data_IF_441584064637
#
_entry.id   IF_441584064637
#
_cell.length_a   1.000
_cell.length_b   1.000
_cell.length_c   1.000
_cell.angle_alpha   90.00
_cell.angle_beta   90.00
_cell.angle_gamma   90.00
#
_symmetry.space_group_name_H-M   'P 1'
#
loop_
_entity.id
_entity.type
_entity.pdbx_description
1 polymer ?
#
# COMPACT_ATOMS: atom_id res chain seq x y z
N UNK A 1 -8.06 -32.49 38.57
CA UNK A 1 -7.35 -32.30 37.59
C UNK A 1 -7.63 -31.89 36.24
N UNK A 2 -7.57 -30.33 36.64
CA UNK A 2 -8.34 -29.94 35.00
C UNK A 2 -6.91 -29.66 34.13
N UNK A 3 -7.41 -29.69 32.84
CA UNK A 3 -6.30 -29.99 32.13
C UNK A 3 -6.57 -28.54 31.19
N UNK A 4 -5.57 -27.74 31.34
CA UNK A 4 -6.16 -26.98 30.74
C UNK A 4 -5.00 -27.15 29.52
N UNK A 5 -6.00 -26.86 28.43
CA UNK A 5 -5.87 -26.95 27.20
C UNK A 5 -5.69 -25.68 26.56
N UNK A 6 -4.80 -25.14 26.44
CA UNK A 6 -3.76 -23.55 26.08
C UNK A 6 -4.31 -24.02 24.38
N UNK A 7 -5.17 -22.39 24.30
CA UNK A 7 -5.77 -22.17 22.97
C UNK A 7 -4.86 -21.23 22.57
N UNK A 8 -4.15 -22.17 21.68
CA UNK A 8 -2.79 -21.08 20.68
C UNK A 8 -2.39 -22.20 19.38
N UNK A 9 -3.28 -22.47 18.62
CA UNK A 9 -2.71 -22.78 17.26
C UNK A 9 -2.81 -21.70 16.71
N UNK A 10 -3.19 -20.52 16.80
CA UNK A 10 -2.33 -19.19 16.15
C UNK A 10 -1.52 -19.06 16.24
N UNK A 11 -0.77 -18.77 17.93
CA UNK A 11 0.77 -18.04 17.45
C UNK A 11 1.83 -19.01 16.78
N UNK A 12 1.19 -20.49 17.24
CA UNK A 12 2.36 -21.09 16.22
C UNK A 12 2.56 -21.02 14.56
N UNK A 13 1.11 -20.62 13.96
CA UNK A 13 0.65 -20.63 12.47
C UNK A 13 1.33 -18.88 11.93
N UNK A 14 1.29 -18.19 13.09
CA UNK A 14 2.23 -16.83 12.64
C UNK A 14 3.96 -17.51 12.93
N UNK A 15 4.44 -18.22 13.48
CA UNK A 15 5.93 -18.65 13.88
C UNK A 15 6.49 -19.27 12.81
N UNK A 16 5.60 -20.65 11.97
CA UNK A 16 5.84 -20.93 10.94
C UNK A 16 5.75 -20.24 9.88
N UNK A 17 5.04 -19.54 9.48
CA UNK A 17 4.56 -18.51 8.02
C UNK A 17 5.74 -17.31 8.02
N UNK A 18 6.31 -16.88 9.51
CA UNK A 18 7.19 -16.12 9.51
C UNK A 18 8.48 -17.22 9.20
N UNK A 19 8.81 -18.29 9.50
CA UNK A 19 10.21 -19.12 9.37
C UNK A 19 9.99 -19.56 8.18
N UNK A 20 9.17 -19.72 6.93
CA UNK A 20 9.28 -20.13 5.72
C UNK A 20 9.38 -19.53 4.71
N UNK A 21 9.82 -17.82 4.86
CA UNK A 21 9.87 -16.85 4.10
C UNK A 21 11.89 -16.67 4.30
N UNK A 22 12.46 -17.34 4.56
CA UNK A 22 13.72 -16.75 3.87
C UNK A 22 13.92 -15.36 2.66
N UNK A 23 13.55 -14.53 2.92
CA UNK A 23 13.74 -13.47 1.53
C UNK A 23 14.52 -13.68 1.24
N UNK A 24 14.36 -13.62 -0.79
CA UNK A 24 15.59 -13.86 -1.78
C UNK A 24 16.91 -12.70 -0.92
N UNK A 25 17.93 -13.26 -1.35
CA UNK A 25 19.17 -12.15 -1.33
C UNK A 25 19.05 -10.62 -1.79
N UNK A 26 18.69 -10.55 -2.94
CA UNK A 26 18.18 -9.49 -3.90
C UNK A 26 17.35 -8.66 -3.21
N UNK A 27 15.94 -9.33 -2.55
CA UNK A 27 14.72 -8.79 -1.39
C UNK A 27 15.56 -7.74 -0.47
N UNK A 28 16.28 -8.41 0.39
CA UNK A 28 16.58 -8.10 1.26
C UNK A 28 17.59 -6.68 1.11
N UNK A 29 18.41 -6.92 -0.08
CA UNK A 29 18.99 -5.15 -0.21
C UNK A 29 17.89 -4.76 -0.85
N UNK A 30 17.07 -5.20 -1.64
CA UNK A 30 16.21 -3.86 -1.85
C UNK A 30 15.46 -3.52 -0.96
N UNK A 31 14.76 -3.89 0.34
CA UNK A 31 14.64 -3.85 1.46
C UNK A 31 15.47 -2.44 2.05
N UNK A 32 16.81 -2.62 2.02
CA UNK A 32 17.56 -2.07 3.05
C UNK A 32 17.80 -0.56 2.38
N UNK A 33 17.70 -0.65 1.07
CA UNK A 33 17.53 0.47 0.05
C UNK A 33 16.29 1.36 0.30
N UNK A 34 15.40 0.52 0.29
CA UNK A 34 14.35 1.20 0.37
C UNK A 34 14.01 1.80 1.98
N UNK A 35 14.52 1.27 2.72
CA UNK A 35 14.94 2.06 4.44
C UNK A 35 15.49 2.75 4.31
N UNK A 36 16.84 2.87 3.74
CA UNK A 36 17.87 4.08 3.86
C UNK A 36 16.90 5.00 3.06
N UNK A 37 16.76 4.97 1.52
CA UNK A 37 15.81 6.08 1.02
C UNK A 37 14.68 6.72 2.01
N UNK A 38 14.05 6.25 2.74
CA UNK A 38 13.09 6.66 3.15
C UNK A 38 13.59 7.23 4.39
N UNK A 39 14.98 6.73 4.80
CA UNK A 39 15.19 7.63 6.13
C UNK A 39 15.94 9.17 5.67
N UNK A 40 17.12 9.01 4.44
CA UNK A 40 17.14 10.41 4.01
C UNK A 40 16.51 11.46 3.38
N UNK A 41 15.00 10.85 2.81
CA UNK A 41 14.27 11.86 2.39
C UNK A 41 12.83 12.20 3.80
N UNK A 42 13.04 11.42 4.85
CA UNK A 42 12.44 11.73 6.22
C UNK A 42 12.21 13.13 6.26
N UNK A 43 13.15 13.66 6.57
CA UNK A 43 13.20 15.42 7.15
C UNK A 43 12.14 16.03 6.25
N UNK A 44 12.91 16.20 4.94
CA UNK A 44 12.12 17.08 3.94
C UNK A 44 10.46 16.77 3.38
N UNK A 45 10.48 15.14 3.38
CA UNK A 45 9.06 14.24 3.22
C UNK A 45 7.79 15.28 4.56
N UNK A 46 8.69 15.25 5.59
CA UNK A 46 7.45 16.15 6.95
C UNK A 46 7.41 16.85 6.70
N UNK A 47 8.28 17.72 6.44
CA UNK A 47 8.69 19.35 6.33
C UNK A 47 7.52 19.71 5.28
N UNK A 48 7.48 19.20 4.04
CA UNK A 48 6.56 19.07 3.08
C UNK A 48 5.13 18.89 3.79
N UNK A 49 4.68 17.76 3.99
CA UNK A 49 3.30 17.40 4.72
C UNK A 49 3.18 17.82 5.61
N UNK A 50 4.15 18.45 6.38
CA UNK A 50 3.64 19.71 7.92
C UNK A 50 3.02 21.07 6.95
N UNK A 51 3.18 21.62 6.05
CA UNK A 51 3.49 23.09 5.38
C UNK A 51 1.60 22.88 5.01
N UNK A 52 1.28 23.97 5.16
CA UNK A 52 -0.64 24.56 5.57
C UNK A 52 -1.15 24.06 4.31
N UNK A 53 -0.39 23.62 3.23
CA UNK A 53 -1.27 23.81 1.73
C UNK A 53 -1.36 22.19 1.20
N UNK A 54 -1.84 21.94 2.01
CA UNK A 54 -2.03 19.94 1.53
C UNK A 54 -3.49 20.00 1.19
N UNK A 55 -4.48 20.78 1.71
CA UNK A 55 -5.84 20.81 1.10
C UNK A 55 -5.60 21.51 0.04
N UNK A 56 -4.75 22.55 -0.51
CA UNK A 56 -4.42 23.76 -1.70
C UNK A 56 -4.44 22.36 -2.62
N UNK A 57 -3.50 21.81 -2.14
CA UNK A 57 -2.79 20.72 -3.50
C UNK A 57 -4.27 20.13 -4.43
N UNK A 58 -4.90 19.47 -3.81
CA UNK A 58 -6.17 19.26 -4.58
C UNK A 58 -7.30 20.56 -5.00
N UNK A 59 -7.19 21.67 -4.90
CA UNK A 59 -7.85 22.72 -5.26
C UNK A 59 -7.98 22.68 -7.06
N UNK A 60 -6.66 22.28 -7.39
CA UNK A 60 -6.23 22.63 -9.05
C UNK A 60 -5.93 20.83 -9.31
N UNK A 61 -6.60 19.86 -9.09
CA UNK A 61 -6.90 18.58 -9.32
C UNK A 61 -7.36 18.75 -10.82
N UNK A 62 -6.92 18.21 -11.91
CA UNK A 62 -7.61 18.09 -13.00
C UNK A 62 -8.28 17.03 -13.06
N UNK A 63 -9.74 17.38 -12.85
CA UNK A 63 -11.54 16.50 -13.07
C UNK A 63 -11.09 15.72 -14.34
N UNK A 64 -10.18 16.48 -15.48
CA UNK A 64 -9.55 15.36 -16.90
C UNK A 64 -9.05 13.92 -16.27
N UNK A 65 -8.29 13.56 -15.24
CA UNK A 65 -7.87 12.21 -14.99
C UNK A 65 -8.64 11.23 -13.72
N UNK A 66 -9.87 11.91 -14.07
CA UNK A 66 -10.62 10.69 -13.56
C UNK A 66 -11.08 9.54 -14.29
N UNK A 67 -10.46 8.32 -13.37
CA UNK A 67 -9.85 7.31 -13.97
C UNK A 67 -8.71 6.32 -13.30
N UNK A 68 -7.85 5.62 -14.52
CA UNK A 68 -6.60 5.44 -13.61
C UNK A 68 -5.80 5.95 -13.62
N UNK A 69 -4.89 6.00 -12.45
CA UNK A 69 -4.40 7.20 -12.28
C UNK A 69 -2.43 6.92 -13.15
N UNK A 70 -2.27 8.16 -13.46
CA UNK A 70 -0.69 8.22 -14.03
C UNK A 70 0.37 9.26 -13.22
N UNK A 71 1.22 8.59 -13.54
CA UNK A 71 2.68 9.43 -13.03
C UNK A 71 3.44 9.70 -14.20
N UNK A 72 3.96 10.94 -14.40
CA UNK A 72 5.04 11.56 -15.13
C UNK A 72 6.15 11.77 -14.46
N UNK A 73 7.02 11.14 -15.87
CA UNK A 73 8.85 10.82 -14.98
C UNK A 73 9.27 12.44 -14.41
N UNK A 74 8.29 13.37 -14.34
CA UNK A 74 9.18 14.40 -13.82
C UNK A 74 8.11 15.06 -12.33
N UNK A 75 6.90 14.67 -12.25
CA UNK A 75 6.19 14.61 -10.80
C UNK A 75 6.13 15.22 -9.76
N UNK A 76 6.02 16.44 -9.68
CA UNK A 76 6.16 17.00 -8.42
C UNK A 76 5.75 16.43 -7.36
N UNK A 77 5.82 17.06 -5.69
CA UNK A 77 5.20 16.31 -4.66
C UNK A 77 3.79 15.92 -4.87
N UNK A 78 3.22 16.89 -5.15
CA UNK A 78 1.73 16.92 -5.38
C UNK A 78 1.24 16.02 -6.02
N UNK A 79 1.66 16.28 -7.14
CA UNK A 79 1.16 15.23 -8.32
C UNK A 79 1.68 13.74 -8.05
N UNK A 80 2.61 13.36 -7.03
CA UNK A 80 2.73 12.12 -6.56
C UNK A 80 1.89 11.72 -5.87
N UNK A 81 1.71 12.89 -4.76
CA UNK A 81 0.36 12.72 -3.17
C UNK A 81 -0.91 12.41 -4.46
N UNK A 82 -1.35 12.86 -5.37
CA UNK A 82 -2.71 12.50 -5.80
C UNK A 82 -2.34 11.34 -6.39
N UNK A 83 -1.56 11.44 -7.39
CA UNK A 83 -1.13 9.85 -7.93
C UNK A 83 -1.76 8.70 -6.86
N UNK A 84 -0.54 9.05 -5.67
CA UNK A 84 -0.68 7.56 -4.60
C UNK A 84 -2.01 7.48 -4.16
N UNK A 85 -2.96 8.88 -3.56
CA UNK A 85 -4.12 8.34 -3.20
C UNK A 85 -5.37 7.76 -4.49
N UNK A 86 -4.95 7.83 -5.89
CA UNK A 86 -5.58 7.53 -6.39
C UNK A 86 -5.47 5.47 -6.77
N UNK A 87 -4.05 5.80 -6.94
CA UNK A 87 -4.00 3.90 -6.54
C UNK A 87 -5.00 3.22 -5.57
N UNK A 88 -4.68 4.11 -4.27
CA UNK A 88 -5.31 3.58 -3.07
C UNK A 88 -6.41 3.53 -3.50
N UNK A 89 -7.46 4.24 -3.63
CA UNK A 89 -9.03 4.45 -4.14
C UNK A 89 -9.27 3.38 -4.67
N UNK A 90 -8.91 3.25 -5.92
CA UNK A 90 -8.60 2.15 -7.06
C UNK A 90 -8.56 0.78 -6.53
N UNK A 91 -7.39 0.58 -5.52
CA UNK A 91 -7.31 -1.06 -4.70
C UNK A 91 -8.18 -1.09 -3.62
N UNK A 92 -8.50 -0.36 -3.20
CA UNK A 92 -9.76 -0.33 -2.02
C UNK A 92 -10.92 -0.90 -2.99
N UNK A 93 -11.27 0.20 -4.20
CA UNK A 93 -12.36 -0.58 -4.66
C UNK A 93 -12.38 -1.85 -5.30
N UNK A 94 -11.05 -2.09 -5.53
CA UNK A 94 -10.78 -3.82 -6.36
C UNK A 94 -11.37 -4.73 -5.42
N UNK A 95 -10.63 -4.39 -4.03
CA UNK A 95 -10.75 -5.60 -3.10
C UNK A 95 -12.26 -5.44 -2.32
N UNK A 96 -13.08 -4.57 -2.53
CA UNK A 96 -14.12 -4.64 -2.67
C UNK A 96 -15.42 -5.25 -3.47
N UNK A 97 -14.99 -5.42 -4.28
CA UNK A 97 -15.64 -5.98 -5.89
C UNK A 97 -14.93 -7.60 -5.70
N UNK A 98 -13.58 -7.42 -4.83
CA UNK A 98 -12.87 -8.77 -4.83
C UNK A 98 -11.91 -9.28 -3.72
N UNK A 99 -12.60 -9.39 -2.52
CA UNK A 99 -12.35 -9.53 -1.07
C UNK A 99 -11.20 -11.06 -1.21
N UNK A 100 -11.47 -11.44 -2.01
CA UNK A 100 -10.16 -12.79 -2.08
C UNK A 100 -8.90 -12.11 -2.06
N UNK A 101 -8.67 -11.00 -3.11
CA UNK A 101 -7.92 -10.54 -3.54
C UNK A 101 -7.53 -9.49 -2.45
N UNK A 102 -7.82 -9.30 -1.27
CA UNK A 102 -7.15 -7.98 -0.24
C UNK A 102 -6.29 -8.46 0.29
N UNK A 103 -5.00 -7.44 0.46
CA UNK A 103 -3.61 -7.84 1.06
C UNK A 103 -3.25 -7.41 2.13
N UNK A 104 -4.60 -6.95 3.17
CA UNK A 104 -4.43 -6.75 4.63
C UNK A 104 -3.80 -7.95 5.01
N UNK A 105 -2.74 -8.18 6.35
CA UNK A 105 -2.12 -9.17 7.37
C UNK A 105 -3.62 -10.40 7.56
N UNK A 106 -4.76 -10.08 7.65
CA UNK A 106 -6.11 -10.96 8.09
C UNK A 106 -6.91 -11.47 7.10
N UNK A 107 -6.07 -11.06 6.18
CA UNK A 107 -6.73 -11.97 4.70
C UNK A 107 -5.67 -13.21 4.60
N UNK A 108 -6.11 -14.22 5.40
CA UNK A 108 -5.07 -15.51 5.67
C UNK A 108 -5.15 -16.18 4.00
N UNK A 109 -6.28 -16.74 3.46
CA UNK A 109 -7.11 -17.15 2.22
C UNK A 109 -5.72 -16.75 0.72
N UNK A 110 -5.72 -15.19 0.66
CA UNK A 110 -4.59 -14.29 0.44
C UNK A 110 -2.91 -14.74 0.71
N UNK A 111 -2.62 -14.41 1.87
CA UNK A 111 -1.26 -15.06 1.85
C UNK A 111 -0.89 -16.76 1.83
N UNK A 112 -1.87 -17.36 2.09
CA UNK A 112 -1.40 -18.55 1.90
C UNK A 112 -1.15 -19.34 0.25
N UNK A 113 -1.79 -18.48 -0.71
CA UNK A 113 -1.58 -18.23 -2.02
C UNK A 113 -1.37 -17.49 -3.06
N UNK A 114 -0.03 -16.61 -2.07
CA UNK A 114 0.38 -15.27 -2.65
C UNK A 114 1.16 -15.72 -4.14
N UNK A 115 1.82 -16.55 -4.07
CA UNK A 115 2.41 -16.89 -4.83
C UNK A 115 1.97 -17.73 -6.03
N UNK A 116 0.56 -18.46 -5.63
CA UNK A 116 -0.42 -18.66 -6.84
C UNK A 116 -0.89 -17.81 -7.64
N UNK A 117 -0.64 -18.45 -8.98
CA UNK A 117 -0.41 -17.11 -10.17
C UNK A 117 -2.41 -16.86 -10.14
N UNK A 118 -3.10 -17.66 -9.52
CA UNK A 118 -4.48 -17.31 -9.24
C UNK A 118 -5.34 -16.29 -9.51
N UNK A 119 -4.51 -15.29 -8.69
CA UNK A 119 -5.08 -13.50 -8.87
C UNK A 119 -4.78 -13.11 -10.18
N UNK A 120 -3.95 -14.15 -11.08
CA UNK A 120 -3.66 -13.42 -12.82
C UNK A 120 -4.31 -14.82 -13.42
N UNK A 121 -4.81 -16.09 -12.64
CA UNK A 121 -5.51 -17.19 -13.87
C UNK A 121 -6.82 -17.13 -13.80
N UNK A 122 -7.39 -16.28 -12.27
CA UNK A 122 -8.88 -15.75 -12.76
C UNK A 122 -9.35 -14.73 -13.34
N UNK A 123 -8.39 -13.73 -13.98
CA UNK A 123 -8.13 -12.74 -14.58
C UNK A 123 -9.49 -11.66 -13.74
N UNK A 124 -8.84 -11.57 -12.43
CA UNK A 124 -9.78 -10.56 -11.35
C UNK A 124 -9.48 -8.94 -11.96
N UNK A 125 -8.45 -8.75 -11.86
CA UNK A 125 -7.88 -7.98 -12.59
C UNK A 125 -8.06 -7.76 -14.11
N UNK A 126 -8.38 -8.13 -14.30
CA UNK A 126 -9.00 -7.83 -15.48
C UNK A 126 -10.39 -8.04 -15.97
N UNK A 127 -11.14 -8.52 -15.40
CA UNK A 127 -12.73 -8.59 -15.24
C UNK A 127 -12.69 -7.46 -15.09
N UNK A 128 -12.39 -6.68 -13.50
CA UNK A 128 -12.17 -5.73 -12.98
C UNK A 128 -11.44 -4.19 -14.25
N UNK A 129 -10.45 -4.23 -14.66
CA UNK A 129 -9.91 -3.49 -15.91
C UNK A 129 -11.29 -3.38 -17.20
N UNK A 130 -12.04 -4.24 -17.56
CA UNK A 130 -12.51 -4.73 -18.41
C UNK A 130 -13.94 -3.68 -17.84
N UNK A 131 -14.67 -4.26 -16.68
CA UNK A 131 -15.72 -3.69 -16.29
C UNK A 131 -15.88 -2.15 -16.19
N UNK A 132 -14.87 -1.28 -15.78
CA UNK A 132 -14.30 -0.13 -15.69
C UNK A 132 -13.82 0.29 -16.76
N UNK A 133 -13.90 -0.21 -17.91
CA UNK A 133 -13.33 0.08 -19.21
C UNK A 133 -11.51 0.89 -19.10
N UNK A 134 -10.93 0.20 -18.07
CA UNK A 134 -9.62 0.99 -18.15
C UNK A 134 -8.42 -0.16 -18.58
N UNK A 135 -7.49 0.51 -19.53
CA UNK A 135 -6.15 -0.17 -20.12
C UNK A 135 -5.60 -1.34 -19.04
N UNK A 136 -5.95 -2.73 -18.99
CA UNK A 136 -5.46 -3.95 -18.37
C UNK A 136 -4.21 -3.53 -17.86
N UNK A 137 -2.86 -3.33 -19.10
CA UNK A 137 -1.83 -3.43 -18.58
C UNK A 137 -2.14 -2.28 -17.42
N UNK A 138 -2.21 -0.77 -17.26
CA UNK A 138 -2.24 -0.31 -16.06
C UNK A 138 -2.52 -0.64 -15.29
N UNK A 139 -4.06 -1.24 -15.64
CA UNK A 139 -4.61 -1.51 -13.86
C UNK A 139 -4.15 -2.43 -13.37
N UNK A 140 -3.44 -3.70 -13.88
CA UNK A 140 -2.89 -4.34 -13.25
C UNK A 140 -1.35 -3.62 -12.35
N UNK A 141 -0.94 -2.96 -12.90
CA UNK A 141 0.35 -1.94 -12.16
C UNK A 141 -0.40 -1.07 -11.08
N UNK A 142 -1.35 -0.83 -11.25
CA UNK A 142 -2.13 0.42 -10.65
C UNK A 142 -2.52 -0.69 -9.33
N UNK A 143 -3.51 -1.80 -9.57
CA UNK A 143 -3.56 -2.36 -8.61
C UNK A 143 -2.41 -3.63 -7.56
N UNK A 144 -1.76 -3.75 -8.09
CA UNK A 144 -0.29 -4.67 -8.23
C UNK A 144 0.46 -3.25 -6.68
N UNK A 145 0.75 -2.20 -7.55
CA UNK A 145 1.41 -1.23 -6.33
C UNK A 145 0.27 -1.05 -5.01
N UNK A 146 -1.05 -0.80 -5.15
CA UNK A 146 -1.90 -0.30 -4.41
C UNK A 146 -2.03 -1.83 -3.35
N UNK A 147 -1.94 -2.51 -3.81
CA UNK A 147 -2.20 -3.72 -2.83
C UNK A 147 -0.68 -4.24 -2.13
N UNK A 148 0.78 -3.58 -2.82
CA UNK A 148 1.97 -3.85 -1.94
C UNK A 148 1.77 -2.47 -0.65
N UNK A 149 1.18 -1.10 -1.28
CA UNK A 149 0.90 -0.66 -0.06
C UNK A 149 -0.35 -0.72 1.08
N UNK A 150 -1.17 -1.47 0.54
CA UNK A 150 -2.18 -1.89 1.65
C UNK A 150 -1.41 -3.16 2.28
N UNK A 151 -0.67 -4.25 2.27
CA UNK A 151 0.15 -4.77 2.90
C UNK A 151 1.08 -4.49 4.49
N UNK A 152 1.99 -3.23 3.37
CA UNK A 152 2.80 -2.22 4.30
C UNK A 152 1.57 -1.66 5.48
N UNK A 153 0.72 -0.88 5.29
CA UNK A 153 -0.50 -0.58 5.82
C UNK A 153 -0.98 -1.45 7.06
N UNK A 154 -1.07 -2.47 6.98
CA UNK A 154 -1.91 -3.32 7.30
C UNK A 154 -0.59 -4.02 8.38
N UNK A 155 0.70 -4.44 7.70
CA UNK A 155 1.57 -4.73 8.74
C UNK A 155 2.16 -3.29 9.74
N UNK A 156 2.27 -2.52 9.03
CA UNK A 156 2.70 -0.89 9.99
C UNK A 156 1.62 -0.97 11.30
N UNK A 157 0.17 -1.34 10.38
CA UNK A 157 -0.69 -0.99 11.69
C UNK A 157 -1.27 0.63 11.67
N UNK A 158 -0.51 1.52 10.74
CA UNK A 158 -0.60 2.91 10.42
C UNK A 158 -0.99 3.19 8.81
N UNK A 159 -2.54 3.09 8.53
CA UNK A 159 -2.88 3.85 7.54
C UNK A 159 -2.19 4.86 6.80
N UNK A 160 -1.66 6.75 7.37
CA UNK A 160 -0.79 7.00 7.22
C UNK A 160 0.52 6.98 6.44
N UNK A 161 1.31 5.64 6.58
CA UNK A 161 2.08 4.81 6.02
C UNK A 161 2.64 5.14 4.71
N UNK A 162 1.45 4.87 3.86
CA UNK A 162 1.28 5.30 2.63
C UNK A 162 2.14 6.68 2.24
N UNK A 163 1.27 7.96 3.10
CA UNK A 163 1.90 9.26 2.43
C UNK A 163 3.55 9.05 2.43
N UNK A 164 4.13 8.22 3.36
CA UNK A 164 5.10 8.15 4.28
C UNK A 164 6.37 7.39 2.47
N UNK A 165 5.60 6.76 2.12
CA UNK A 165 6.24 5.98 1.24
C UNK A 165 6.16 6.60 -0.05
N UNK A 166 6.16 7.97 -0.37
CA UNK A 166 6.34 8.84 -1.50
C UNK A 166 7.10 8.96 -2.35
N UNK A 167 8.50 8.95 -1.46
CA UNK A 167 9.67 9.21 -2.24
C UNK A 167 10.37 7.34 -2.76
N UNK A 168 9.57 6.60 -2.31
CA UNK A 168 10.34 5.06 -2.78
C UNK A 168 8.61 4.25 -3.74
N UNK A 169 7.83 4.94 -3.42
CA UNK A 169 6.49 4.18 -4.11
C UNK A 169 6.69 3.47 -5.20
N UNK A 170 7.66 3.52 -6.37
CA UNK A 170 8.23 3.61 -7.38
C UNK A 170 9.24 2.22 -7.12
N UNK A 171 9.95 1.82 -6.50
CA UNK A 171 10.54 1.06 -5.82
C UNK A 171 9.55 -0.37 -5.49
N UNK A 172 8.78 -0.25 -5.25
CA UNK A 172 8.12 -1.00 -4.31
C UNK A 172 7.30 -2.04 -5.79
N UNK A 173 7.36 -1.47 -6.75
CA UNK A 173 6.90 -2.18 -8.37
C UNK A 173 7.98 -3.67 -8.44
N UNK A 174 9.33 -3.23 -7.33
CA UNK A 174 10.09 -4.83 -7.61
C UNK A 174 10.19 -5.58 -6.74
N UNK A 175 9.12 -5.21 -5.31
CA UNK A 175 8.95 -6.04 -4.05
C UNK A 175 8.02 -7.21 -3.93
N UNK A 176 8.22 -8.25 -3.80
CA UNK A 176 6.88 -9.08 -3.58
C UNK A 176 5.92 -8.40 -2.59
N UNK A 177 4.83 -9.41 -2.39
CA UNK A 177 4.35 -8.89 -1.48
C UNK A 177 4.61 -9.43 -0.04
N UNK A 178 5.20 -10.17 -0.02
CA UNK A 178 6.24 -10.91 1.20
C UNK A 178 7.31 -9.58 1.63
N UNK A 179 7.88 -8.83 0.51
CA UNK A 179 8.57 -7.92 0.75
C UNK A 179 8.41 -6.48 1.21
N UNK A 180 6.78 -6.28 0.61
CA UNK A 180 5.94 -5.46 1.28
C UNK A 180 5.61 -5.75 2.87
N UNK A 181 5.06 -6.59 2.97
CA UNK A 181 4.78 -6.79 4.28
C UNK A 181 6.05 -7.20 5.57
N UNK A 182 7.00 -7.50 4.91
CA UNK A 182 8.51 -7.39 5.37
C UNK A 182 8.54 -5.48 5.79
N UNK A 183 8.70 -5.12 4.91
CA UNK A 183 9.07 -3.73 4.92
C UNK A 183 8.13 -2.95 6.07
N UNK A 184 6.66 -3.64 6.10
CA UNK A 184 5.23 -2.40 7.05
C UNK A 184 6.25 -3.27 8.13
N UNK A 185 6.22 -4.75 8.47
CA UNK A 185 6.91 -5.11 9.83
C UNK A 185 8.12 -4.21 10.50
N UNK A 186 9.25 -3.93 9.32
CA UNK A 186 10.10 -3.53 9.67
C UNK A 186 10.25 -1.74 10.55
N UNK A 187 9.24 -1.16 8.79
CA UNK A 187 8.60 -0.12 9.59
C UNK A 187 7.88 0.61 11.18
N UNK A 188 7.14 -1.01 11.51
CA UNK A 188 6.92 -0.53 12.71
C UNK A 188 7.66 -1.59 13.81
N UNK A 189 8.91 -1.94 13.94
CA UNK A 189 10.07 -3.20 15.11
C UNK A 189 10.76 -1.43 14.69
N UNK A 190 11.00 -0.83 13.84
CA UNK A 190 12.56 -0.21 13.60
C UNK A 190 12.62 1.00 13.55
N UNK A 191 11.68 1.56 13.31
CA UNK A 191 11.01 3.10 12.93
C UNK A 191 9.79 3.51 14.27
N UNK A 192 10.05 3.73 15.14
CA UNK A 192 8.58 4.25 15.49
C UNK A 192 8.31 5.69 15.99
N UNK A 193 9.51 6.68 15.16
CA UNK A 193 9.76 7.79 14.77
C UNK A 193 8.49 7.98 13.47
N UNK A 194 8.90 7.12 12.73
CA UNK A 194 7.72 7.15 11.61
C UNK A 194 6.27 6.66 11.41
N UNK A 195 5.98 5.94 12.34
CA UNK A 195 4.66 5.47 13.07
C UNK A 195 4.05 6.60 13.40
N UNK A 196 4.93 7.26 14.63
CA UNK A 196 4.68 8.63 14.66
C UNK A 196 4.21 9.99 13.80
N UNK A 197 4.98 9.95 12.93
CA UNK A 197 4.40 11.00 11.89
C UNK A 197 3.28 10.24 10.96
N UNK A 198 3.33 9.02 10.93
CA UNK A 198 1.92 9.09 10.13
C UNK A 198 0.97 9.34 11.21
N UNK A 199 0.88 8.73 12.54
CA UNK A 199 0.13 9.22 13.05
C UNK A 199 -0.81 10.85 13.10
N UNK A 200 0.02 11.33 12.75
CA UNK A 200 0.15 12.94 12.89
C UNK A 200 -0.27 13.66 11.37
N UNK A 201 -0.51 12.29 10.59
CA UNK A 201 -1.23 12.87 9.22
C UNK A 201 -2.33 12.10 9.54
N UNK A 202 -2.65 11.55 10.11
CA UNK A 202 -4.04 10.41 9.82
C UNK A 202 -4.96 11.28 9.53
N UNK A 203 -5.40 12.04 10.09
CA UNK A 203 -6.92 12.66 9.94
C UNK A 203 -6.49 13.39 8.80
N UNK A 204 -5.29 13.73 7.81
CA UNK A 204 -5.15 14.32 6.64
C UNK A 204 -5.24 13.22 5.33
N UNK A 205 -4.63 12.24 6.25
CA UNK A 205 -4.59 11.55 4.74
C UNK A 205 -6.29 11.18 4.37
N UNK A 206 -7.24 10.68 5.46
CA UNK A 206 -8.55 10.81 5.70
C UNK A 206 -9.27 11.04 4.53
N UNK A 207 -9.24 13.11 4.72
CA UNK A 207 -9.48 13.97 4.28
C UNK A 207 -9.27 13.86 2.82
N UNK A 208 -7.60 13.39 2.57
CA UNK A 208 -7.79 13.34 1.04
C UNK A 208 -8.13 12.29 0.69
N UNK A 209 -8.57 10.97 0.93
CA UNK A 209 -8.41 10.04 0.52
C UNK A 209 -10.61 10.78 0.12
N UNK A 210 -11.05 10.91 1.04
CA UNK A 210 -12.46 11.21 0.71
C UNK A 210 -12.46 12.35 -0.02
N UNK A 211 -11.84 13.08 -0.11
CA UNK A 211 -12.15 14.34 -1.23
C UNK A 211 -12.04 13.83 -2.45
N UNK A 212 -11.02 12.87 -2.77
CA UNK A 212 -10.20 12.63 -4.02
C UNK A 212 -11.45 11.15 -4.15
N UNK A 213 -12.15 10.61 -3.61
CA UNK A 213 -12.99 9.12 -3.77
C UNK A 213 -14.49 9.87 -4.33
N UNK A 214 -14.60 10.91 -3.76
CA UNK A 214 -16.25 11.99 -4.18
C UNK A 214 -15.43 12.42 -5.53
N UNK A 215 -14.03 12.62 -6.06
CA UNK A 215 -14.47 13.15 -6.97
C UNK A 215 -14.16 11.96 -8.25
N UNK A 216 -13.41 10.73 -7.90
CA UNK A 216 -12.84 9.79 -8.92
C UNK A 216 -14.34 8.55 -8.80
N UNK A 217 -14.95 8.89 -8.18
CA UNK A 217 -16.56 7.81 -8.29
C UNK A 217 -17.78 8.68 -7.83
N UNK A 218 -17.59 9.78 -8.27
CA UNK A 218 -19.00 10.61 -8.35
C UNK A 218 -20.01 10.00 -9.08
N UNK A 219 -21.19 9.09 -8.59
CA UNK A 219 -22.39 8.74 -9.42
C UNK A 219 -22.70 9.57 -10.38
#
# INVERSE_FOLDING_TARGET
>A
MSVETDPRPERSAWLQMDANFALHPSEALLLAQILEQLAQEKHSLLTFLCGDRLEDLFADYPSEQCGLPRLSRGAGRCERIGYLISVYIQTEKFFEEHPECNTRMENWGFWENVSNPGCRRHGKMKEFAERHRYPIHRTRNVLVRGGKIKAIQSASGEPAVALLLLSVVHMLDELSYHGARELGLRLRRDSTDWLQAGRSFRKRWEVCVRNLESLVFAD
#
